data_IF_831952472228
#
_entry.id   IF_831952472228
#
_cell.length_a   1.000
_cell.length_b   1.000
_cell.length_c   1.000
_cell.angle_alpha   90.00
_cell.angle_beta   90.00
_cell.angle_gamma   90.00
#
_symmetry.space_group_name_H-M   'P 1'
#
loop_
_entity.id
_entity.type
_entity.pdbx_description
1 polymer ?
#
# COMPACT_ATOMS: atom_id res chain seq x y z
N UNK A 1 38.51 -45.71 28.31
CA UNK A 1 37.12 -46.23 28.01
C UNK A 1 36.12 -45.41 26.50
N UNK A 2 36.03 -46.36 25.33
CA UNK A 2 35.30 -45.90 24.15
C UNK A 2 34.36 -45.31 24.01
N UNK A 3 33.56 -44.19 24.15
CA UNK A 3 32.46 -43.81 23.92
C UNK A 3 31.23 -43.45 22.76
N UNK A 4 30.37 -44.81 22.13
CA UNK A 4 30.13 -44.98 21.16
C UNK A 4 29.09 -43.74 20.93
N UNK A 5 29.08 -42.17 20.10
CA UNK A 5 27.80 -41.93 20.06
C UNK A 5 26.95 -42.57 19.27
N UNK A 6 25.85 -42.57 19.75
CA UNK A 6 24.32 -42.94 19.12
C UNK A 6 23.69 -41.88 17.77
N UNK A 7 24.76 -42.07 16.84
CA UNK A 7 23.95 -41.84 15.74
C UNK A 7 22.37 -42.53 14.99
N UNK A 8 21.39 -41.77 15.71
CA UNK A 8 19.91 -42.35 15.55
C UNK A 8 20.21 -40.81 14.05
N UNK A 9 19.45 -41.76 12.70
CA UNK A 9 19.21 -41.00 11.86
C UNK A 9 17.90 -41.17 11.38
N UNK A 10 17.59 -39.97 10.63
CA UNK A 10 16.34 -39.46 10.51
C UNK A 10 15.82 -40.28 9.64
N UNK A 11 14.73 -41.06 9.83
CA UNK A 11 13.82 -41.62 9.13
C UNK A 11 13.11 -41.59 7.67
N UNK A 12 13.32 -42.00 6.53
CA UNK A 12 12.59 -40.95 5.37
C UNK A 12 10.77 -40.93 5.71
N UNK A 13 10.31 -41.61 6.60
CA UNK A 13 8.77 -41.53 6.96
C UNK A 13 8.68 -40.11 7.78
N UNK A 14 9.61 -39.89 8.89
CA UNK A 14 9.26 -38.82 9.39
C UNK A 14 9.56 -37.57 8.33
N UNK A 15 10.63 -37.60 7.53
CA UNK A 15 10.41 -36.68 6.40
C UNK A 15 9.07 -36.18 5.70
N UNK A 16 8.44 -37.61 4.89
CA UNK A 16 7.20 -37.52 4.32
C UNK A 16 5.98 -36.75 4.73
N UNK A 17 6.26 -37.29 6.22
CA UNK A 17 4.95 -36.79 6.95
C UNK A 17 5.15 -35.52 7.18
N UNK A 18 6.30 -34.89 7.56
CA UNK A 18 6.62 -33.19 7.60
C UNK A 18 6.44 -32.39 6.20
N UNK A 19 6.71 -33.11 4.92
CA UNK A 19 6.41 -32.21 3.93
C UNK A 19 4.69 -32.12 3.28
N UNK A 20 4.17 -33.55 3.98
CA UNK A 20 3.21 -33.28 3.52
C UNK A 20 2.21 -32.71 4.74
N UNK A 21 2.52 -32.29 5.92
CA UNK A 21 1.93 -30.70 6.47
C UNK A 21 2.39 -30.02 5.88
N UNK A 22 3.64 -29.30 5.74
CA UNK A 22 3.56 -28.62 5.34
C UNK A 22 3.12 -27.93 3.42
N UNK A 23 2.99 -29.04 2.85
CA UNK A 23 2.10 -28.82 1.83
C UNK A 23 0.67 -28.52 2.14
N UNK A 24 0.11 -29.00 3.36
CA UNK A 24 -1.63 -28.91 3.95
C UNK A 24 -1.59 -27.08 4.15
N UNK A 25 -0.64 -26.72 4.67
CA UNK A 25 -0.51 -25.77 5.73
C UNK A 25 -0.08 -24.50 4.12
N UNK A 26 0.76 -24.56 3.42
CA UNK A 26 0.73 -24.00 2.12
C UNK A 26 -0.45 -23.54 1.82
N UNK A 27 -1.15 -24.43 1.34
CA UNK A 27 -2.69 -24.10 0.40
C UNK A 27 -3.34 -23.54 0.84
N UNK A 28 -3.58 -23.49 2.68
CA UNK A 28 -4.26 -22.41 3.13
C UNK A 28 -3.83 -21.04 3.23
N UNK A 29 -2.60 -20.99 3.76
CA UNK A 29 -1.94 -19.43 3.71
C UNK A 29 -2.13 -18.82 2.37
N UNK A 30 -1.87 -19.44 1.04
CA UNK A 30 -1.67 -18.32 -0.14
C UNK A 30 -2.89 -16.96 -0.79
N UNK A 31 -4.51 -17.77 -0.49
CA UNK A 31 -5.43 -16.79 -0.55
C UNK A 31 -5.84 -15.53 0.15
N UNK A 32 -5.11 -15.73 1.80
CA UNK A 32 -5.73 -14.87 2.58
C UNK A 32 -4.36 -13.22 2.15
N UNK A 33 -3.30 -13.26 1.26
CA UNK A 33 -2.31 -12.40 1.83
C UNK A 33 -2.35 -11.55 0.69
N UNK A 34 -3.45 -11.66 -0.74
CA UNK A 34 -3.62 -10.92 -1.48
C UNK A 34 -5.05 -9.33 -1.16
N UNK A 35 -5.65 -10.26 -0.27
CA UNK A 35 -7.24 -9.03 0.32
C UNK A 35 -6.54 -8.07 1.63
N UNK A 36 -5.31 -8.46 2.33
CA UNK A 36 -4.76 -7.63 3.76
C UNK A 36 -3.62 -6.84 3.13
N UNK A 37 -3.55 -7.11 1.63
CA UNK A 37 -2.47 -5.78 0.92
C UNK A 37 -3.73 -4.85 0.34
N UNK A 38 -4.37 -5.42 0.08
CA UNK A 38 -5.23 -4.42 -0.65
C UNK A 38 -6.20 -3.57 0.61
N UNK A 39 -6.24 -3.74 1.60
CA UNK A 39 -6.77 -3.23 2.39
C UNK A 39 -5.79 -2.05 2.85
N UNK A 40 -4.53 -2.86 3.20
CA UNK A 40 -3.10 -1.91 3.99
C UNK A 40 -3.18 -0.64 3.08
N UNK A 41 -3.12 -1.11 1.89
CA UNK A 41 -2.91 0.15 0.36
C UNK A 41 -3.82 1.29 0.87
N UNK A 42 -5.40 0.49 0.42
CA UNK A 42 -6.33 1.37 0.88
C UNK A 42 -5.92 2.24 1.87
N UNK A 43 -5.54 1.80 2.82
CA UNK A 43 -5.57 2.78 4.14
C UNK A 43 -4.36 4.08 3.96
N UNK A 44 -3.44 3.44 3.82
CA UNK A 44 -1.87 3.82 3.69
C UNK A 44 -2.52 5.15 2.17
N UNK A 45 -3.15 4.99 1.16
CA UNK A 45 -3.77 6.16 0.16
C UNK A 45 -4.65 7.00 1.29
N UNK A 46 -5.36 6.44 1.90
CA UNK A 46 -6.13 7.03 2.59
C UNK A 46 -5.92 8.39 3.35
N UNK A 47 -4.91 7.79 4.33
CA UNK A 47 -4.03 8.56 5.02
C UNK A 47 -3.04 9.62 4.05
N UNK A 48 -2.57 9.28 3.07
CA UNK A 48 -1.07 9.99 2.36
C UNK A 48 -2.41 11.26 1.69
N UNK A 49 -4.10 11.15 1.25
CA UNK A 49 -4.56 11.79 0.33
C UNK A 49 -5.19 12.84 1.81
N UNK A 50 -5.42 12.77 2.40
CA UNK A 50 -5.72 13.59 3.45
C UNK A 50 -4.64 15.08 3.84
N UNK A 51 -3.56 13.81 4.25
CA UNK A 51 -2.63 14.62 4.82
C UNK A 51 -2.20 15.75 3.36
N UNK A 52 -2.23 15.16 1.91
CA UNK A 52 -1.72 15.59 0.85
C UNK A 52 -2.77 16.92 0.43
N UNK A 53 -4.22 16.81 0.92
CA UNK A 53 -5.09 17.67 1.44
C UNK A 53 -5.09 19.06 2.18
N UNK A 54 -4.57 18.69 3.41
CA UNK A 54 -4.04 19.95 4.12
C UNK A 54 -2.83 20.40 3.99
N UNK A 55 -2.06 19.96 2.87
CA UNK A 55 -0.70 20.96 2.80
C UNK A 55 -1.07 21.35 1.30
N UNK A 56 -1.96 21.09 0.42
CA UNK A 56 -2.54 21.91 -0.24
C UNK A 56 -3.95 23.18 0.11
N UNK A 57 -4.33 22.79 0.92
CA UNK A 57 -5.11 24.06 1.92
C UNK A 57 -4.14 25.11 2.31
N UNK A 58 -3.04 24.41 3.02
CA UNK A 58 -2.35 25.53 3.85
C UNK A 58 -1.73 26.12 2.97
N UNK A 59 -1.39 25.63 1.79
CA UNK A 59 -0.36 26.60 0.83
C UNK A 59 -1.40 27.27 -0.26
N UNK A 60 -2.58 26.83 0.16
CA UNK A 60 -3.68 27.99 -0.83
C UNK A 60 -3.80 29.37 0.40
N UNK A 61 -4.10 28.81 1.53
CA UNK A 61 -4.57 30.06 2.65
C UNK A 61 -3.16 30.92 2.75
N UNK A 62 -1.99 31.09 1.95
CA UNK A 62 -0.98 31.47 2.58
C UNK A 62 -0.75 32.12 1.32
N UNK A 63 -1.14 31.82 -0.31
CA UNK A 63 -0.95 31.74 -1.36
C UNK A 63 -2.15 32.15 -2.48
N UNK A 64 -3.01 33.32 -2.08
CA UNK A 64 -3.90 33.78 -2.74
C UNK A 64 -4.39 33.74 -4.47
N UNK A 65 -2.82 33.97 -4.88
CA UNK A 65 -2.61 34.33 -6.15
C UNK A 65 -2.00 33.25 -7.05
N UNK A 66 -1.85 32.71 -6.26
CA UNK A 66 -1.09 31.22 -6.97
C UNK A 66 -1.45 29.79 -6.18
N UNK A 67 -3.17 29.49 -6.29
CA UNK A 67 -3.80 28.32 -5.92
C UNK A 67 -3.33 27.12 -6.64
N UNK A 68 -3.34 26.05 -5.83
CA UNK A 68 -3.33 24.74 -6.12
C UNK A 68 -4.34 23.67 -5.80
N UNK A 69 -4.75 23.62 -7.62
CA UNK A 69 -5.96 22.87 -7.24
C UNK A 69 -6.14 21.65 -8.03
N UNK A 70 -4.69 20.66 -7.99
CA UNK A 70 -4.49 20.02 -8.56
C UNK A 70 -3.00 18.97 -8.11
N UNK A 71 -2.45 18.05 -7.72
CA UNK A 71 -1.04 17.60 -7.42
C UNK A 71 -0.39 16.98 -8.10
N UNK A 72 0.32 17.96 -9.23
CA UNK A 72 0.93 17.71 -10.52
C UNK A 72 2.63 18.25 -10.28
N UNK A 73 3.33 17.99 -10.92
CA UNK A 73 5.03 18.34 -10.93
C UNK A 73 5.26 19.47 -10.71
N UNK A 74 4.35 20.46 -10.87
CA UNK A 74 4.47 21.85 -10.34
C UNK A 74 4.04 22.08 -8.67
N UNK A 75 2.75 21.55 -8.62
CA UNK A 75 2.43 21.28 -6.68
C UNK A 75 3.39 20.64 -6.02
N UNK A 76 3.68 19.34 -6.47
CA UNK A 76 5.19 18.57 -5.98
C UNK A 76 6.29 19.77 -5.33
N UNK A 77 6.65 20.73 -6.19
CA UNK A 77 7.84 21.71 -6.21
C UNK A 77 7.54 22.30 -5.01
N UNK A 78 5.98 23.22 -5.05
CA UNK A 78 5.55 24.61 -4.31
C UNK A 78 5.41 23.48 -2.95
N UNK A 79 4.93 22.77 -2.13
CA UNK A 79 4.27 21.90 -1.33
C UNK A 79 5.67 20.89 -0.91
N UNK A 80 6.61 20.63 -1.83
CA UNK A 80 7.70 19.38 -1.63
C UNK A 80 8.37 19.51 -0.26
N UNK A 81 8.53 21.11 0.23
CA UNK A 81 8.69 21.52 1.90
C UNK A 81 8.25 20.87 3.39
N UNK A 82 6.17 20.66 3.11
CA UNK A 82 5.59 20.06 3.88
C UNK A 82 5.09 18.77 3.72
N UNK A 83 5.50 18.53 2.31
CA UNK A 83 5.01 16.98 2.19
C UNK A 83 6.27 16.63 1.02
N UNK A 84 7.13 15.48 1.53
CA UNK A 84 8.26 14.89 0.86
C UNK A 84 7.15 14.19 -0.08
N UNK A 85 7.78 14.76 -1.42
CA UNK A 85 7.19 14.25 -3.13
C UNK A 85 7.20 12.63 -3.24
N UNK A 86 8.78 12.38 -2.45
CA UNK A 86 9.25 10.66 -2.78
C UNK A 86 8.06 9.74 -1.71
N UNK A 87 7.19 10.24 -0.75
CA UNK A 87 6.12 9.61 -0.13
C UNK A 87 4.83 9.50 -0.05
N UNK A 88 4.70 10.75 -1.06
CA UNK A 88 3.18 10.64 -2.01
C UNK A 88 2.79 9.35 -2.84
N UNK A 89 1.64 8.31 -2.81
CA UNK A 89 1.66 7.58 -3.79
C UNK A 89 1.56 7.72 -5.06
N UNK A 90 1.97 6.96 -6.21
CA UNK A 90 1.76 7.94 -7.24
C UNK A 90 0.70 7.42 -8.14
N UNK A 91 -0.44 6.80 -7.28
CA UNK A 91 -1.82 7.25 -7.90
C UNK A 91 -2.60 8.23 -7.44
N UNK A 92 -1.89 8.97 -6.15
CA UNK A 92 -2.15 10.36 -6.17
C UNK A 92 -1.93 11.44 -6.84
N UNK A 93 -0.26 11.13 -7.83
CA UNK A 93 -0.46 12.17 -8.56
C UNK A 93 -0.98 12.55 -9.58
N UNK A 94 -0.90 13.75 -10.41
CA UNK A 94 -2.03 14.23 -11.45
C UNK A 94 -3.31 14.26 -11.11
N UNK A 95 -3.57 14.06 -9.56
CA UNK A 95 -5.30 14.28 -9.05
C UNK A 95 -5.68 15.30 -9.24
N UNK A 96 -6.76 15.71 -8.98
CA UNK A 96 -7.66 17.07 -8.62
C UNK A 96 -7.39 17.22 -7.43
N UNK A 97 -7.36 18.01 -6.65
CA UNK A 97 -7.72 18.92 -5.21
C UNK A 97 -8.96 17.99 -4.57
N UNK A 98 -10.45 18.26 -5.38
CA UNK A 98 -11.46 18.03 -5.49
C UNK A 98 -11.31 15.85 -5.26
N UNK A 99 -10.70 15.50 -6.12
CA UNK A 99 -10.46 14.10 -6.12
C UNK A 99 -9.58 13.51 -4.87
N UNK A 100 -8.60 14.45 -4.41
CA UNK A 100 -7.65 13.96 -3.38
C UNK A 100 -9.01 13.70 -2.40
N UNK A 101 -9.84 14.89 -2.01
CA UNK A 101 -10.56 14.97 -1.05
C UNK A 101 -11.82 13.94 -0.73
N UNK A 102 -12.07 13.56 -1.83
CA UNK A 102 -13.03 12.35 -2.07
C UNK A 102 -11.93 11.13 -1.74
N UNK A 103 -10.90 11.23 -1.76
CA UNK A 103 -10.18 9.96 -1.61
C UNK A 103 -9.88 9.85 0.15
N UNK A 104 -9.50 11.06 0.30
CA UNK A 104 -9.17 11.32 1.77
C UNK A 104 -10.29 11.12 2.77
N UNK A 105 -11.77 11.34 2.21
CA UNK A 105 -12.78 10.91 2.65
C UNK A 105 -13.23 9.77 2.55
N UNK A 106 -13.00 8.62 1.92
CA UNK A 106 -13.04 7.23 1.81
C UNK A 106 -13.57 6.64 0.43
N UNK A 107 -14.13 8.01 -0.64
CA UNK A 107 -15.27 7.54 -1.53
C UNK A 107 -14.00 7.32 -2.62
N UNK A 108 -13.17 6.26 -2.28
CA UNK A 108 -12.67 5.64 -3.59
C UNK A 108 -12.71 4.04 -3.43
N UNK A 109 -12.94 3.16 -4.24
CA UNK A 109 -12.12 1.82 -4.44
C UNK A 109 -10.85 1.90 -5.33
N UNK A 110 -9.97 0.74 -4.66
CA UNK A 110 -8.65 0.35 -5.13
C UNK A 110 -8.68 -0.73 -6.16
N UNK A 111 -8.65 -0.97 -7.15
CA UNK A 111 -8.32 -1.71 -8.10
C UNK A 111 -6.59 -2.25 -8.66
N UNK A 112 -6.37 -3.35 -8.68
CA UNK A 112 -5.22 -3.77 -9.59
C UNK A 112 -4.90 -4.24 -10.59
N UNK A 113 -4.39 -3.15 -11.55
CA UNK A 113 -4.58 -3.38 -13.22
C UNK A 113 -3.04 -4.34 -13.02
N UNK A 114 -3.07 -5.48 -13.77
CA UNK A 114 -1.74 -6.26 -14.09
C UNK A 114 -1.29 -6.58 -13.17
N UNK A 115 -1.76 -7.38 -11.78
CA UNK A 115 -1.14 -7.35 -10.65
C UNK A 115 -0.13 -6.18 -10.05
N UNK A 116 -0.12 -5.02 -10.45
CA UNK A 116 1.44 -4.34 -10.00
C UNK A 116 0.84 -2.99 -9.97
N UNK A 117 0.04 -2.54 -11.00
CA UNK A 117 -0.41 -0.93 -10.78
C UNK A 117 -1.44 -0.83 -9.82
N UNK A 118 -1.89 0.43 -9.30
CA UNK A 118 -2.26 0.82 -8.44
C UNK A 118 -3.98 1.65 -8.87
N UNK A 119 -4.78 1.40 -9.31
CA UNK A 119 -5.87 2.51 -10.09
C UNK A 119 -6.61 2.81 -8.95
N UNK A 120 -7.08 4.30 -9.25
CA UNK A 120 -8.29 4.48 -7.64
C UNK A 120 -9.24 4.39 -8.91
N UNK A 121 -10.44 4.07 -8.56
CA UNK A 121 -11.38 4.76 -9.49
C UNK A 121 -12.46 5.43 -8.01
N UNK A 122 -13.03 6.93 -8.49
CA UNK A 122 -13.83 7.43 -7.67
C UNK A 122 -14.85 7.10 -7.63
N UNK A 123 -15.92 6.55 -6.22
CA UNK A 123 -17.33 5.99 -6.15
C UNK A 123 -17.58 7.36 -6.51
N UNK A 124 -19.01 7.58 -7.26
CA UNK A 124 -19.33 8.33 -7.08
C UNK A 124 -20.77 7.91 -6.06
N UNK A 125 -21.54 8.97 -5.68
CA UNK A 125 -22.52 8.67 -4.24
C UNK A 125 -23.79 7.85 -5.06
#
# INVERSE_FOLDING_TARGET
MKNRINNKGFTLIELIIVIAILAILAAILVPSISAYKIKAEKSNIQASARTLSHAIDAYNADNSDNTINSYDTNAQTLIGDDIKPDKVPDCLKGKTKDDIDNIASGKFTVTKEDGLKTVISLTSN
#
